data_IF_226215264292
#
_entry.id   IF_226215264292
#
_cell.length_a   1.000
_cell.length_b   1.000
_cell.length_c   1.000
_cell.angle_alpha   90.00
_cell.angle_beta   90.00
_cell.angle_gamma   90.00
#
_symmetry.space_group_name_H-M   'P 1'
#
loop_
_entity.id
_entity.type
_entity.pdbx_description
1 polymer ?
#
# COMPACT_ATOMS: atom_id res chain seq x y z
N UNK A 1 62.83 -62.76 -54.08
CA UNK A 1 61.90 -62.35 -54.74
C UNK A 1 60.88 -62.87 -54.28
N UNK A 2 60.04 -62.18 -54.42
CA UNK A 2 58.22 -61.85 -53.99
C UNK A 2 58.18 -60.92 -52.93
N UNK A 3 58.09 -59.29 -54.05
CA UNK A 3 56.72 -58.46 -52.88
C UNK A 3 55.55 -58.59 -53.38
N UNK A 4 54.28 -58.53 -52.37
CA UNK A 4 53.12 -58.59 -52.75
C UNK A 4 52.75 -57.13 -52.67
N UNK A 5 51.79 -56.53 -53.53
CA UNK A 5 50.45 -55.72 -54.39
C UNK A 5 50.15 -55.07 -52.90
N UNK A 6 50.25 -53.57 -52.77
CA UNK A 6 49.71 -52.79 -52.22
C UNK A 6 47.76 -52.97 -53.03
N UNK A 7 47.06 -52.86 -51.86
CA UNK A 7 45.61 -52.90 -52.34
C UNK A 7 45.06 -51.50 -52.22
N UNK A 8 44.94 -50.52 -53.46
CA UNK A 8 44.14 -49.52 -53.28
C UNK A 8 42.87 -49.52 -53.04
N UNK A 9 41.68 -49.31 -51.75
CA UNK A 9 40.73 -48.50 -51.33
C UNK A 9 40.27 -47.50 -52.63
N UNK A 10 39.49 -47.71 -53.19
CA UNK A 10 38.53 -46.40 -53.51
C UNK A 10 38.07 -45.77 -52.45
N UNK A 11 38.33 -44.52 -52.00
CA UNK A 11 37.87 -43.43 -51.31
C UNK A 11 36.05 -42.75 -52.21
N UNK A 12 35.28 -43.04 -52.30
CA UNK A 12 34.05 -42.86 -52.26
C UNK A 12 33.11 -41.75 -51.84
N UNK A 13 33.61 -40.34 -51.81
CA UNK A 13 33.07 -39.24 -50.77
C UNK A 13 31.36 -39.81 -50.61
N UNK A 14 30.52 -39.91 -49.53
CA UNK A 14 29.46 -40.19 -49.61
C UNK A 14 28.89 -38.47 -49.70
N UNK A 15 28.06 -38.61 -50.50
CA UNK A 15 27.44 -37.14 -50.55
C UNK A 15 26.57 -36.93 -49.35
N UNK A 16 27.01 -36.05 -48.84
CA UNK A 16 26.31 -35.30 -47.49
C UNK A 16 24.83 -35.38 -47.61
N UNK A 17 24.32 -36.06 -47.19
CA UNK A 17 22.93 -35.91 -47.13
C UNK A 17 22.25 -34.60 -47.29
N UNK A 18 21.36 -34.15 -47.73
CA UNK A 18 20.90 -32.54 -47.03
C UNK A 18 20.94 -32.53 -45.83
N UNK A 19 21.80 -31.29 -45.66
CA UNK A 19 21.84 -30.49 -44.06
C UNK A 19 20.13 -30.07 -44.13
N UNK A 20 19.79 -30.91 -42.90
CA UNK A 20 18.04 -30.18 -42.29
C UNK A 20 18.54 -28.91 -42.27
N UNK A 21 17.24 -27.83 -43.20
CA UNK A 21 16.65 -26.42 -43.54
C UNK A 21 17.10 -26.23 -41.63
N UNK A 22 17.85 -25.19 -41.55
CA UNK A 22 17.83 -24.56 -40.59
C UNK A 22 16.79 -24.17 -40.27
N UNK A 23 16.21 -24.72 -38.92
CA UNK A 23 14.77 -24.23 -38.18
C UNK A 23 15.30 -22.83 -37.87
N UNK A 24 15.00 -21.25 -38.61
CA UNK A 24 14.79 -20.51 -38.12
C UNK A 24 14.45 -20.69 -36.86
N UNK A 25 15.68 -20.06 -35.77
CA UNK A 25 15.14 -19.85 -34.28
C UNK A 25 14.34 -19.01 -34.34
N UNK A 26 12.82 -19.18 -34.13
CA UNK A 26 11.86 -18.69 -33.64
C UNK A 26 12.39 -17.55 -32.30
N UNK A 27 12.63 -16.14 -32.67
CA UNK A 27 13.07 -15.40 -31.37
C UNK A 27 11.27 -14.80 -30.74
N UNK A 28 11.00 -15.65 -29.58
CA UNK A 28 10.12 -14.91 -28.55
C UNK A 28 10.59 -14.05 -27.45
N UNK A 29 10.12 -13.03 -27.87
CA UNK A 29 11.03 -12.14 -26.69
C UNK A 29 10.18 -12.35 -25.04
N UNK A 30 10.88 -13.13 -24.11
CA UNK A 30 10.55 -13.23 -23.25
C UNK A 30 9.31 -12.33 -22.86
N UNK A 31 9.43 -10.90 -22.81
CA UNK A 31 8.40 -10.31 -22.43
C UNK A 31 7.35 -9.51 -23.37
N UNK A 32 7.03 -10.41 -24.82
CA UNK A 32 5.68 -10.18 -25.49
C UNK A 32 4.63 -10.31 -25.32
N UNK A 33 3.91 -9.06 -24.90
CA UNK A 33 2.40 -8.81 -24.43
C UNK A 33 2.46 -8.16 -23.15
N UNK A 34 3.78 -7.86 -22.18
CA UNK A 34 3.59 -7.48 -21.52
C UNK A 34 3.06 -6.33 -20.83
N UNK A 35 2.43 -5.98 -20.42
CA UNK A 35 1.90 -4.56 -19.70
C UNK A 35 2.72 -3.80 -18.71
N UNK A 36 3.40 -2.61 -19.33
CA UNK A 36 4.15 -1.77 -17.97
C UNK A 36 3.44 -0.70 -17.71
N UNK A 37 2.01 -0.29 -18.13
CA UNK A 37 1.84 0.99 -17.16
C UNK A 37 0.16 0.36 -16.92
N UNK A 38 -0.14 0.63 -15.70
CA UNK A 38 -1.33 0.54 -14.89
C UNK A 38 -2.64 1.16 -15.87
N UNK A 39 -3.54 0.08 -16.61
CA UNK A 39 -4.56 0.38 -17.07
C UNK A 39 -6.16 0.91 -16.52
N UNK A 40 -6.49 2.21 -16.69
CA UNK A 40 -7.68 2.77 -16.45
C UNK A 40 -8.74 2.93 -17.29
N UNK A 41 -9.82 2.43 -16.67
CA UNK A 41 -11.17 2.45 -16.94
C UNK A 41 -11.56 3.51 -18.07
N UNK A 42 -12.20 3.35 -19.01
CA UNK A 42 -13.12 4.59 -19.41
C UNK A 42 -13.76 5.93 -18.89
N UNK A 43 -14.77 4.77 -17.88
CA UNK A 43 -15.21 6.46 -16.91
C UNK A 43 -14.62 6.93 -16.70
N UNK A 44 -13.68 7.02 -16.35
CA UNK A 44 -12.31 8.21 -15.87
C UNK A 44 -12.54 8.85 -16.75
N UNK A 45 -12.71 10.81 -16.57
CA UNK A 45 -12.53 11.85 -17.32
C UNK A 45 -11.21 12.05 -17.01
N UNK A 46 -10.75 13.03 -18.22
CA UNK A 46 -9.20 13.26 -18.64
C UNK A 46 -8.62 14.04 -17.28
N UNK A 47 -9.48 14.37 -16.70
CA UNK A 47 -8.43 15.43 -15.76
C UNK A 47 -8.07 14.20 -14.08
N UNK A 48 -9.65 12.93 -14.07
CA UNK A 48 -9.15 11.60 -13.46
C UNK A 48 -8.03 11.20 -13.74
N UNK A 49 -8.22 10.92 -14.94
CA UNK A 49 -7.21 9.58 -15.37
C UNK A 49 -5.11 10.79 -15.30
N UNK A 50 -5.51 11.76 -15.56
CA UNK A 50 -4.38 12.52 -15.20
C UNK A 50 -4.24 12.15 -13.45
N UNK A 51 -4.53 12.69 -12.99
CA UNK A 51 -4.41 12.43 -11.31
C UNK A 51 -4.02 10.98 -11.36
N UNK A 52 -4.95 10.07 -11.59
CA UNK A 52 -4.22 8.81 -11.62
C UNK A 52 -3.19 8.30 -12.00
N UNK A 53 -3.00 8.51 -13.17
CA UNK A 53 -1.61 8.47 -14.24
C UNK A 53 -0.58 8.93 -13.17
N UNK A 54 -0.65 10.23 -12.87
CA UNK A 54 0.84 10.61 -11.72
C UNK A 54 0.78 10.22 -10.52
N UNK A 55 -0.47 9.98 -9.82
CA UNK A 55 -0.41 9.43 -8.72
C UNK A 55 0.53 7.78 -8.66
N UNK A 56 -0.15 7.01 -9.76
CA UNK A 56 0.74 5.74 -10.03
C UNK A 56 1.74 6.01 -9.95
N UNK A 57 2.34 7.00 -10.93
CA UNK A 57 4.29 7.23 -10.90
C UNK A 57 4.55 7.37 -9.63
N UNK A 58 4.17 8.03 -8.88
CA UNK A 58 4.46 8.60 -8.07
C UNK A 58 4.78 7.48 -6.91
N UNK A 59 3.78 6.54 -6.50
CA UNK A 59 3.48 4.89 -6.16
C UNK A 59 4.71 4.32 -6.58
N UNK A 60 5.07 4.00 -7.68
CA UNK A 60 6.20 3.26 -8.16
C UNK A 60 7.65 4.06 -7.52
N UNK A 61 7.41 5.45 -8.23
CA UNK A 61 8.88 5.92 -7.32
C UNK A 61 8.99 5.38 -5.50
N UNK A 62 7.90 5.81 -5.00
CA UNK A 62 7.81 5.46 -3.14
C UNK A 62 8.28 4.16 -3.29
N UNK A 63 7.34 3.24 -4.15
CA UNK A 63 7.76 1.38 -4.09
C UNK A 63 9.73 1.20 -4.43
N UNK A 64 10.20 1.81 -5.78
CA UNK A 64 11.22 1.64 -6.06
C UNK A 64 12.42 2.14 -4.82
N UNK A 65 11.96 3.41 -4.34
CA UNK A 65 12.73 4.11 -3.31
C UNK A 65 12.68 3.24 -2.18
N UNK A 66 11.89 2.82 -1.46
CA UNK A 66 11.48 1.83 -0.40
C UNK A 66 12.15 0.57 -0.62
N UNK A 67 12.34 -0.08 -1.61
CA UNK A 67 12.83 -1.16 -2.12
C UNK A 67 14.81 -0.74 -2.37
N UNK A 68 15.06 0.17 -3.34
CA UNK A 68 15.93 0.88 -3.13
C UNK A 68 17.05 0.74 -1.43
N UNK A 69 16.05 1.73 -0.32
CA UNK A 69 16.18 1.55 0.89
C UNK A 69 16.94 0.18 1.64
N UNK A 70 16.19 -0.74 1.35
CA UNK A 70 16.23 -2.12 1.88
C UNK A 70 17.10 -2.62 1.10
N UNK A 71 17.44 -2.58 0.15
CA UNK A 71 18.01 -3.23 -0.52
C UNK A 71 20.29 -2.73 -0.02
N UNK A 72 20.26 -1.24 0.10
CA UNK A 72 20.96 -0.56 0.71
C UNK A 72 21.80 -0.96 1.83
N UNK A 73 20.86 -1.18 2.69
CA UNK A 73 20.75 -0.87 3.97
C UNK A 73 20.22 -2.13 5.22
N UNK A 74 19.41 -3.05 4.59
CA UNK A 74 18.98 -4.23 5.33
C UNK A 74 18.41 -4.19 6.90
N UNK A 75 18.58 -4.78 7.51
CA UNK A 75 18.66 -4.77 9.06
C UNK A 75 20.01 -3.50 9.51
N UNK A 76 20.56 -3.07 8.93
CA UNK A 76 21.50 -2.03 9.65
C UNK A 76 20.31 -0.44 9.59
N UNK A 77 19.32 -0.75 8.73
CA UNK A 77 18.53 0.98 8.90
C UNK A 77 17.58 0.45 10.11
N UNK A 78 17.66 1.59 11.07
CA UNK A 78 16.85 1.66 11.73
C UNK A 78 15.37 1.78 11.20
N UNK A 79 15.50 2.55 10.13
CA UNK A 79 13.94 2.98 9.41
C UNK A 79 13.49 1.14 9.20
N UNK A 80 14.04 0.37 8.80
CA UNK A 80 13.84 -0.80 8.48
C UNK A 80 13.32 -1.25 9.83
N UNK A 81 14.52 -1.74 11.02
CA UNK A 81 14.11 -2.50 12.26
C UNK A 81 12.57 -1.60 12.51
N UNK A 82 12.26 -0.46 12.42
CA UNK A 82 11.25 0.05 13.02
C UNK A 82 10.17 -0.31 12.22
N UNK A 83 9.70 -0.52 11.21
CA UNK A 83 8.49 -1.14 10.78
C UNK A 83 8.80 -2.57 10.72
N UNK A 84 9.58 -3.30 10.32
CA UNK A 84 9.76 -4.72 10.43
C UNK A 84 10.55 -5.66 11.29
N UNK A 85 11.30 -4.74 12.02
CA UNK A 85 12.06 -5.70 13.47
C UNK A 85 13.40 -6.49 12.75
N UNK A 86 13.75 -7.83 13.28
CA UNK A 86 15.21 -7.64 12.14
C UNK A 86 14.87 -8.97 11.36
N UNK A 87 14.07 -8.80 10.53
CA UNK A 87 13.56 -9.69 9.78
C UNK A 87 14.12 -9.88 8.25
N UNK A 88 14.01 -11.09 7.86
CA UNK A 88 14.87 -11.26 6.43
C UNK A 88 14.22 -10.31 5.49
N UNK A 89 14.82 -9.32 4.60
CA UNK A 89 14.14 -8.32 3.90
C UNK A 89 13.57 -8.78 2.75
N UNK A 90 13.80 -10.13 2.14
CA UNK A 90 13.11 -10.81 0.99
C UNK A 90 11.69 -10.53 0.85
N UNK A 91 10.60 -10.52 1.33
CA UNK A 91 9.34 -10.56 1.56
C UNK A 91 8.81 -8.77 1.13
N UNK A 92 9.46 -7.74 2.19
CA UNK A 92 9.21 -6.65 1.95
C UNK A 92 9.66 -6.40 0.49
N UNK A 93 11.23 -6.25 -0.10
CA UNK A 93 11.76 -5.95 -1.23
C UNK A 93 11.20 -6.50 -2.47
N UNK A 94 10.32 -8.08 -1.93
CA UNK A 94 8.99 -8.55 -3.46
C UNK A 94 8.03 -7.52 -3.34
N UNK A 95 7.94 -7.27 -2.33
CA UNK A 95 5.75 -6.50 -2.19
C UNK A 95 6.56 -5.35 -2.80
N UNK A 96 7.48 -4.64 -2.59
CA UNK A 96 7.46 -3.61 -3.65
C UNK A 96 8.31 -3.86 -5.15
N UNK A 97 9.14 -4.94 -5.17
CA UNK A 97 9.42 -5.20 -6.95
C UNK A 97 7.76 -5.38 -7.62
N UNK A 98 7.33 -6.37 -6.99
CA UNK A 98 5.94 -6.86 -7.76
C UNK A 98 5.12 -5.50 -8.42
N UNK A 99 5.36 -4.04 -7.60
CA UNK A 99 4.69 -3.16 -7.95
C UNK A 99 5.84 -2.13 -8.94
N UNK A 100 6.81 -2.35 -8.63
CA UNK A 100 7.79 -1.62 -9.78
C UNK A 100 7.89 -1.99 -11.11
N UNK A 101 7.98 -3.83 -11.21
CA UNK A 101 8.39 -4.42 -12.02
C UNK A 101 7.59 -5.44 -12.16
N UNK A 102 6.54 -5.52 -12.09
CA UNK A 102 5.49 -7.02 -12.07
C UNK A 102 4.63 -6.37 -13.12
N UNK A 103 4.45 -7.20 -14.44
CA UNK A 103 2.55 -7.25 -14.98
C UNK A 103 1.68 -6.33 -15.26
N UNK A 104 1.28 -5.11 -15.60
CA UNK A 104 0.17 -4.77 -14.95
C UNK A 104 -1.26 -4.77 -15.52
N UNK A 105 -1.44 -5.67 -16.35
CA UNK A 105 -2.57 -6.35 -17.26
C UNK A 105 -3.24 -6.60 -16.61
N UNK A 106 -3.11 -7.42 -15.23
CA UNK A 106 -4.15 -7.90 -14.40
C UNK A 106 -4.82 -6.64 -13.09
N UNK A 107 -4.66 -5.25 -13.56
CA UNK A 107 -4.83 -4.41 -13.06
C UNK A 107 -5.76 -3.15 -13.89
N UNK A 108 -6.74 -2.36 -12.71
CA UNK A 108 -7.63 -1.50 -13.33
C UNK A 108 -8.22 -1.05 -12.93
N UNK A 109 -8.02 0.62 -12.66
CA UNK A 109 -8.38 1.64 -12.12
C UNK A 109 -9.87 2.15 -12.94
N UNK A 110 -10.71 2.46 -12.10
CA UNK A 110 -12.25 2.75 -12.63
C UNK A 110 -12.79 4.09 -11.87
N UNK A 111 -13.21 4.64 -12.15
CA UNK A 111 -13.98 6.19 -11.27
C UNK A 111 -15.49 6.07 -11.44
N UNK A 112 -16.25 5.63 -11.79
CA UNK A 112 -17.37 5.04 -11.68
C UNK A 112 -17.57 3.86 -10.53
N UNK A 113 -18.74 4.06 -9.93
CA UNK A 113 -19.10 3.34 -8.34
C UNK A 113 -19.84 2.16 -8.81
N UNK A 114 -19.17 0.60 -9.55
CA UNK A 114 -20.56 -0.38 -9.69
C UNK A 114 -20.92 -0.71 -8.19
N UNK A 115 -20.32 -1.21 -7.50
CA UNK A 115 -20.71 -1.82 -6.09
C UNK A 115 -21.63 -0.92 -5.58
N UNK A 116 -21.33 0.51 -5.27
CA UNK A 116 -22.33 1.79 -4.36
C UNK A 116 -21.24 1.96 -3.92
N UNK A 117 -20.25 1.92 -3.05
CA UNK A 117 -19.09 2.20 -1.94
C UNK A 117 -19.23 3.12 -1.61
N UNK A 118 -18.63 3.98 -3.04
CA UNK A 118 -18.07 4.98 -2.70
C UNK A 118 -19.20 6.25 -2.00
N UNK A 119 -20.51 6.08 -1.64
CA UNK A 119 -21.45 6.26 -1.34
C UNK A 119 -21.25 6.48 0.64
N UNK A 120 -20.16 5.53 0.78
CA UNK A 120 -19.93 5.16 2.59
C UNK A 120 -19.09 6.78 2.80
N UNK A 121 -19.38 6.61 4.03
CA UNK A 121 -18.28 7.92 4.63
C UNK A 121 -17.05 7.48 4.88
N UNK A 122 -16.11 8.33 4.76
CA UNK A 122 -14.41 8.27 4.59
C UNK A 122 -14.18 7.87 3.27
N UNK A 123 -14.64 7.18 2.25
CA UNK A 123 -13.90 6.23 1.29
C UNK A 123 -13.72 7.19 0.35
N UNK A 124 -12.14 6.75 0.21
CA UNK A 124 -11.46 7.43 -1.00
C UNK A 124 -11.47 6.66 -2.22
N UNK A 125 -12.09 5.20 -1.92
CA UNK A 125 -12.43 4.37 -3.18
C UNK A 125 -11.92 3.01 -2.50
N UNK A 126 -12.20 1.82 -3.35
CA UNK A 126 -11.88 0.36 -2.93
C UNK A 126 -11.44 -0.89 -3.87
N UNK A 127 -10.77 -1.66 -3.65
CA UNK A 127 -10.99 -3.10 -3.78
C UNK A 127 -12.11 -3.73 -4.36
N UNK A 128 -12.34 -4.14 -5.66
CA UNK A 128 -13.90 -4.77 -5.93
C UNK A 128 -14.01 -6.24 -5.81
N UNK A 129 -12.59 -6.91 -4.63
CA UNK A 129 -12.66 -7.78 -3.99
C UNK A 129 -13.58 -9.29 -5.53
N UNK A 130 -14.37 -10.06 -4.72
CA UNK A 130 -15.08 -11.08 -5.32
C UNK A 130 -15.87 -10.36 -7.11
N UNK A 131 -16.61 -8.91 -6.68
CA UNK A 131 -17.29 -8.44 -8.28
C UNK A 131 -16.46 -8.89 -9.27
N UNK A 132 -14.52 -7.80 -8.92
CA UNK A 132 -13.83 -7.59 -10.48
C UNK A 132 -12.58 -7.83 -9.18
N UNK A 133 -11.63 -9.06 -8.94
CA UNK A 133 -10.39 -9.09 -8.40
C UNK A 133 -9.50 -8.22 -9.02
N UNK A 134 -9.65 -7.71 -9.73
CA UNK A 134 -8.13 -6.85 -11.15
C UNK A 134 -8.82 -5.65 -11.15
N UNK A 135 -10.02 -5.09 -10.04
CA UNK A 135 -10.50 -3.73 -10.41
C UNK A 135 -9.94 -3.07 -9.29
N UNK A 136 -9.69 -1.68 -8.96
CA UNK A 136 -10.08 -1.11 -7.89
C UNK A 136 -10.80 0.42 -8.24
N UNK A 137 -11.59 1.10 -7.78
CA UNK A 137 -12.72 1.94 -7.92
C UNK A 137 -11.84 3.32 -6.91
N UNK A 138 -11.85 4.44 -7.56
CA UNK A 138 -11.21 5.53 -6.71
C UNK A 138 -12.62 6.72 -6.96
N UNK A 139 -12.72 6.64 -5.43
CA UNK A 139 -14.01 7.87 -5.58
C UNK A 139 -13.24 9.16 -5.27
N UNK A 140 -14.34 10.18 -5.64
CA UNK A 140 -14.56 11.68 -5.47
C UNK A 140 -13.51 12.12 -4.29
N UNK A 141 -13.82 11.85 -3.65
CA UNK A 141 -12.96 12.35 -2.06
C UNK A 141 -11.29 11.51 -2.01
N UNK A 142 -10.91 11.15 -3.08
CA UNK A 142 -9.40 10.59 -3.17
C UNK A 142 -8.87 12.04 -4.33
N UNK A 143 -9.60 12.21 -5.08
CA UNK A 143 -9.45 13.34 -5.72
C UNK A 143 -9.44 15.05 -4.96
N UNK A 144 -10.06 14.77 -3.93
CA UNK A 144 -9.95 16.00 -3.02
C UNK A 144 -8.88 16.08 -1.57
N UNK A 145 -8.30 14.96 -0.99
CA UNK A 145 -7.91 14.30 -0.18
C UNK A 145 -6.33 14.78 -0.33
N UNK A 146 -5.74 14.04 -1.11
CA UNK A 146 -4.68 13.19 -1.50
C UNK A 146 -3.82 14.09 -1.95
N UNK A 147 -2.29 14.39 -1.33
CA UNK A 147 -1.53 15.16 -1.36
C UNK A 147 -0.58 14.60 -2.17
N UNK A 148 0.39 15.57 -2.91
CA UNK A 148 1.52 15.02 -3.79
C UNK A 148 2.54 14.24 -3.24
N UNK A 149 3.89 13.80 -3.44
CA UNK A 149 5.23 13.03 -2.94
C UNK A 149 5.95 14.33 -2.72
N UNK A 150 5.54 15.81 -3.70
CA UNK A 150 6.54 17.01 -3.81
C UNK A 150 6.28 17.73 -2.16
N UNK A 151 4.91 17.59 -1.29
CA UNK A 151 4.40 17.71 -0.67
C UNK A 151 5.18 17.54 0.76
N UNK A 152 5.44 16.36 0.26
CA UNK A 152 6.65 15.73 2.02
C UNK A 152 6.82 16.09 3.07
N UNK A 153 7.23 15.80 4.40
CA UNK A 153 7.26 16.40 5.20
C UNK A 153 7.14 18.30 5.43
N UNK A 154 5.81 18.62 4.55
CA UNK A 154 5.36 20.31 4.77
C UNK A 154 4.33 19.82 4.86
N UNK A 155 3.35 21.15 5.17
CA UNK A 155 2.06 21.33 5.49
C UNK A 155 1.47 20.36 7.30
N UNK A 156 2.33 20.15 7.84
CA UNK A 156 2.28 19.50 9.36
C UNK A 156 2.14 18.13 8.69
N UNK A 157 2.27 17.77 8.06
CA UNK A 157 2.48 16.17 7.62
C UNK A 157 4.12 15.76 8.70
N UNK A 158 3.36 14.79 9.07
CA UNK A 158 4.42 13.85 10.17
C UNK A 158 3.75 11.88 9.35
N UNK A 159 4.93 11.36 9.59
CA UNK A 159 4.66 10.13 9.59
C UNK A 159 3.66 8.86 10.09
N UNK A 160 4.13 9.83 11.50
CA UNK A 160 3.04 8.71 12.67
C UNK A 160 2.28 9.59 12.87
N UNK A 161 2.00 11.24 12.48
CA UNK A 161 0.74 11.78 12.94
C UNK A 161 -0.42 12.27 11.98
N UNK A 162 -0.27 11.10 10.63
CA UNK A 162 -1.46 11.04 9.81
C UNK A 162 -1.48 9.83 9.23
N UNK A 163 -3.00 9.75 8.40
CA UNK A 163 -3.27 8.38 7.64
C UNK A 163 -1.86 8.15 6.32
N UNK A 164 -1.62 6.82 6.32
CA UNK A 164 -0.71 5.72 5.39
C UNK A 164 -1.36 6.44 4.32
N UNK A 165 -2.91 6.97 4.01
CA UNK A 165 -3.77 6.90 2.58
C UNK A 165 -3.22 8.89 2.13
N UNK A 166 -2.54 9.42 3.14
CA UNK A 166 -2.59 10.95 3.05
C UNK A 166 -1.89 11.56 1.54
N UNK A 167 -0.84 10.61 0.77
CA UNK A 167 -0.44 10.77 -0.34
C UNK A 167 -1.36 9.75 -1.30
N UNK A 168 -1.54 10.51 -2.89
CA UNK A 168 -1.85 10.00 -4.08
C UNK A 168 -0.51 8.20 -3.84
N UNK A 169 0.75 8.66 -3.74
CA UNK A 169 1.57 7.69 -3.78
C UNK A 169 1.14 6.25 -3.12
N UNK A 170 1.19 6.52 -1.74
CA UNK A 170 0.89 5.71 -0.91
C UNK A 170 -0.60 5.39 -0.85
N UNK A 171 -1.43 5.44 -1.11
CA UNK A 171 -2.90 5.21 -1.41
C UNK A 171 -3.37 4.03 -2.58
N UNK A 172 -2.59 4.83 -3.52
CA UNK A 172 -2.24 3.77 -4.82
C UNK A 172 -2.07 2.29 -4.44
N UNK A 173 -0.29 2.58 -3.42
CA UNK A 173 0.25 1.60 -3.30
C UNK A 173 -0.58 0.30 -2.43
N UNK A 174 -1.07 1.14 -1.05
CA UNK A 174 -2.42 0.16 -0.51
C UNK A 174 -2.97 -0.53 -1.29
N UNK A 175 -3.85 0.11 -2.43
CA UNK A 175 -4.46 -0.45 -3.18
C UNK A 175 -4.15 -1.85 -4.33
N UNK A 176 -2.93 -1.43 -4.47
CA UNK A 176 -2.31 -2.69 -5.06
C UNK A 176 -2.27 -3.63 -4.77
N UNK A 177 -2.15 -3.80 -3.17
CA UNK A 177 -1.78 -4.89 -2.41
C UNK A 177 -2.80 -5.42 -2.63
N UNK A 178 -4.16 -4.80 -2.91
CA UNK A 178 -5.69 -5.29 -2.23
C UNK A 178 -5.73 -6.62 -4.08
N UNK A 179 -4.91 -6.36 -4.65
CA UNK A 179 -5.09 -6.78 -6.04
C UNK A 179 -4.58 -8.16 -6.01
N UNK A 180 -4.88 -9.50 -6.46
CA UNK A 180 -4.16 -10.33 -6.43
C UNK A 180 -2.69 -10.44 -7.24
N UNK A 181 -3.05 -10.02 -8.57
CA UNK A 181 -2.00 -10.07 -9.15
C UNK A 181 -0.41 -9.15 -8.44
N UNK A 182 -0.42 -8.63 -7.42
CA UNK A 182 0.30 -7.64 -6.93
C UNK A 182 0.90 -8.29 -5.36
N UNK A 183 -0.28 -8.31 -4.55
CA UNK A 183 -0.40 -8.47 -2.98
C UNK A 183 -0.28 -9.99 -3.45
N UNK A 184 -0.89 -10.97 -3.91
CA UNK A 184 -1.03 -12.47 -4.28
C UNK A 184 -1.53 -12.70 -3.08
N UNK A 185 -2.53 -12.49 -2.36
CA UNK A 185 -3.30 -12.53 -1.10
C UNK A 185 -2.34 -12.92 -0.03
N UNK A 186 -1.22 -12.41 -0.20
CA UNK A 186 0.01 -12.85 0.76
C UNK A 186 0.23 -11.23 1.40
N UNK A 187 0.01 -10.21 0.95
CA UNK A 187 0.27 -8.53 1.36
C UNK A 187 -0.92 -8.64 1.93
N UNK A 188 -1.31 -8.43 3.31
CA UNK A 188 -2.83 -8.04 4.18
C UNK A 188 -2.76 -7.27 4.93
N UNK A 189 -3.73 -7.07 5.85
CA UNK A 189 -4.23 -6.09 6.64
C UNK A 189 -3.96 -7.10 7.95
N UNK A 190 -2.77 -7.01 8.76
CA UNK A 190 -2.56 -7.54 10.39
C UNK A 190 -2.47 -6.62 11.34
N UNK A 191 -1.97 -4.91 11.29
CA UNK A 191 -2.28 -3.92 11.42
C UNK A 191 -2.92 -2.87 10.91
N UNK A 192 -3.67 -1.81 11.98
CA UNK A 192 -4.28 -0.93 11.77
C UNK A 192 -3.79 0.10 12.26
N UNK A 193 -2.92 1.28 11.57
CA UNK A 193 -2.56 2.28 11.85
C UNK A 193 -0.91 2.28 12.35
N UNK A 194 -0.74 3.43 12.78
CA UNK A 194 0.62 3.54 13.00
C UNK A 194 1.46 2.69 13.75
N UNK A 195 0.61 2.72 15.50
CA UNK A 195 1.11 2.63 16.55
C UNK A 195 1.30 0.42 16.79
N UNK A 196 -0.12 -0.07 15.92
CA UNK A 196 -0.26 -0.95 15.97
C UNK A 196 0.98 -1.84 14.83
N UNK A 197 1.18 -1.08 13.62
CA UNK A 197 2.32 -1.54 12.73
C UNK A 197 3.70 -1.78 13.68
N UNK A 198 3.84 -0.58 14.58
CA UNK A 198 5.48 -0.41 15.41
C UNK A 198 5.11 -1.49 16.55
N UNK A 199 3.80 -2.05 17.33
CA UNK A 199 3.43 -3.14 17.66
C UNK A 199 4.24 -4.41 16.87
N UNK A 200 3.32 -4.87 15.96
CA UNK A 200 3.54 -5.86 14.94
C UNK A 200 4.75 -6.05 14.74
N UNK A 201 5.83 -5.01 14.42
CA UNK A 201 7.02 -4.88 14.15
C UNK A 201 7.80 -5.13 15.43
N UNK A 202 7.58 -5.22 16.23
CA UNK A 202 8.20 -5.91 18.04
C UNK A 202 7.71 -7.02 18.87
N UNK A 203 6.63 -7.72 17.66
CA UNK A 203 6.54 -9.26 17.99
C UNK A 203 7.22 -10.31 17.40
N UNK A 204 6.83 -11.30 17.69
CA UNK A 204 7.36 -12.70 17.36
C UNK A 204 6.75 -13.04 15.89
N UNK A 205 6.22 -12.54 15.63
CA UNK A 205 5.17 -13.19 14.38
C UNK A 205 6.11 -13.24 13.04
N UNK A 206 5.02 -13.16 11.92
CA UNK A 206 6.05 -12.95 10.69
C UNK A 206 5.63 -12.08 9.99
N UNK A 207 4.25 -11.48 10.48
CA UNK A 207 3.32 -10.34 9.34
C UNK A 207 3.73 -9.29 8.75
N UNK A 208 4.35 -8.87 9.99
CA UNK A 208 5.16 -7.16 9.30
C UNK A 208 5.43 -6.47 8.19
N UNK A 209 6.61 -7.93 7.41
CA UNK A 209 7.09 -7.33 6.06
C UNK A 209 5.61 -8.08 5.30
N UNK A 210 4.88 -8.23 5.26
CA UNK A 210 3.86 -8.52 4.35
C UNK A 210 2.68 -8.11 5.11
N UNK A 211 2.27 -6.96 5.88
CA UNK A 211 1.52 -6.24 6.30
C UNK A 211 1.48 -4.63 5.26
N UNK A 212 0.21 -4.48 4.95
CA UNK A 212 -0.12 -3.78 4.15
C UNK A 212 0.24 -1.92 4.37
N UNK A 213 0.23 -1.89 5.50
CA UNK A 213 0.37 -0.71 6.42
C UNK A 213 1.49 -0.61 6.99
N UNK A 214 2.37 -1.25 7.19
CA UNK A 214 3.92 -1.53 7.31
C UNK A 214 4.35 -1.24 5.68
N UNK A 215 4.19 -2.11 5.30
CA UNK A 215 4.70 -1.08 3.75
C UNK A 215 4.97 0.03 3.17
N UNK A 216 3.45 1.10 3.51
CA UNK A 216 3.17 2.10 3.58
C UNK A 216 4.17 2.95 4.33
N UNK A 217 4.00 2.86 5.68
CA UNK A 217 4.31 3.52 6.73
C UNK A 217 6.02 3.77 6.10
N UNK A 218 6.80 2.76 6.49
CA UNK A 218 7.95 2.48 6.13
C UNK A 218 8.76 2.92 4.42
N UNK A 219 7.86 2.70 3.41
CA UNK A 219 8.35 3.24 2.08
C UNK A 219 8.16 5.05 2.40
N UNK A 220 7.06 5.32 3.20
CA UNK A 220 6.31 6.76 3.26
C UNK A 220 8.29 7.48 4.13
N UNK A 221 8.36 7.39 5.57
CA UNK A 221 9.21 7.33 6.04
C UNK A 221 11.19 7.18 4.98
N UNK A 222 11.25 6.19 4.81
CA UNK A 222 12.40 6.04 3.90
C UNK A 222 12.40 7.39 3.35
N UNK A 223 11.03 7.58 2.46
CA UNK A 223 11.49 8.50 1.51
C UNK A 223 11.28 9.75 1.98
N UNK A 224 10.49 9.97 3.26
CA UNK A 224 10.57 11.35 3.91
C UNK A 224 12.22 11.53 4.40
N UNK A 225 13.20 10.37 4.87
CA UNK A 225 14.54 10.62 5.36
C UNK A 225 15.64 10.83 3.85
N UNK A 226 15.52 9.90 3.04
CA UNK A 226 16.47 9.99 2.39
C UNK A 226 16.13 11.52 0.85
N UNK A 227 15.09 11.68 1.14
CA UNK A 227 14.75 12.23 -0.43
C UNK A 227 14.07 13.59 -0.14
N UNK A 228 12.90 13.75 0.98
CA UNK A 228 12.01 14.56 1.24
C UNK A 228 13.05 15.73 1.54
N UNK A 229 13.58 15.60 2.81
CA UNK A 229 14.15 15.66 3.86
C UNK A 229 15.65 15.14 4.11
N UNK A 230 16.35 14.92 3.34
CA UNK A 230 17.77 14.34 3.55
C UNK A 230 18.13 14.46 5.35
N UNK A 231 18.74 13.42 5.17
CA UNK A 231 19.13 12.83 7.23
C UNK A 231 18.25 13.36 8.19
N UNK A 232 16.98 13.96 8.03
CA UNK A 232 16.16 14.37 9.13
C UNK A 232 14.77 13.64 9.17
N UNK A 233 14.38 13.94 7.63
CA UNK A 233 12.77 13.55 7.53
C UNK A 233 11.79 14.02 8.32
N UNK A 234 10.77 13.54 9.07
CA UNK A 234 9.37 13.90 9.53
C UNK A 234 9.08 12.61 9.67
N UNK A 235 9.48 11.66 10.76
CA UNK A 235 8.67 10.30 11.14
C UNK A 235 7.58 10.99 12.16
N UNK A 236 7.54 11.68 13.21
CA UNK A 236 6.46 12.39 14.02
C UNK A 236 6.80 11.62 15.34
N UNK A 237 6.67 11.67 16.19
CA UNK A 237 5.89 11.23 17.63
C UNK A 237 4.96 10.47 17.92
N UNK A 238 5.88 8.91 18.32
CA UNK A 238 4.14 7.78 18.31
C UNK A 238 3.42 8.34 19.61
N UNK A 239 2.04 8.57 19.24
CA UNK A 239 1.13 8.54 20.30
C UNK A 239 1.26 6.90 21.18
N UNK A 240 1.99 6.87 21.94
CA UNK A 240 1.73 5.11 22.43
C UNK A 240 0.51 4.94 23.32
N UNK A 241 0.14 3.61 22.82
CA UNK A 241 -1.16 2.68 23.31
C UNK A 241 -2.39 4.36 24.31
N UNK A 242 -2.91 4.93 23.90
CA UNK A 242 -3.83 5.88 24.87
C UNK A 242 -3.82 5.72 26.20
N UNK A 243 -3.48 5.87 27.35
CA UNK A 243 -3.82 6.27 28.62
C UNK A 243 -5.39 7.23 28.34
N UNK A 244 -6.26 6.39 27.89
CA UNK A 244 -7.70 6.63 28.15
C UNK A 244 -8.36 8.68 27.41
N UNK A 245 -9.03 8.48 26.69
CA UNK A 245 -9.34 9.61 26.23
C UNK A 245 -10.10 9.83 27.35
N UNK A 246 -9.18 10.92 28.54
CA UNK A 246 -9.87 11.61 29.38
C UNK A 246 -10.34 13.15 28.87
N UNK A 247 -11.42 13.48 28.40
CA UNK A 247 -11.56 14.75 27.80
C UNK A 247 -11.14 15.96 29.29
N UNK A 248 -10.26 16.18 29.14
CA UNK A 248 -9.60 17.09 30.23
C UNK A 248 -9.69 18.80 29.09
N UNK A 249 -10.77 19.34 29.94
CA UNK A 249 -10.91 20.87 29.48
C UNK A 249 -10.15 21.52 29.45
N UNK A 250 -9.67 22.03 28.60
CA UNK A 250 -8.66 23.23 28.00
C UNK A 250 -9.03 24.20 29.30
N UNK A 251 -7.93 24.59 30.46
CA UNK A 251 -7.85 26.02 31.15
C UNK A 251 -7.42 27.02 30.72
N UNK A 252 -8.23 27.78 30.54
CA UNK A 252 -8.10 29.11 29.74
C UNK A 252 -7.53 29.84 30.87
N UNK A 253 -6.80 31.00 30.91
CA UNK A 253 -5.75 31.65 31.53
C UNK A 253 -7.19 33.11 31.65
N UNK A 254 -6.76 33.27 32.96
CA UNK A 254 -7.98 34.55 33.59
C UNK A 254 -7.23 35.95 33.05
N UNK A 255 -8.63 37.24 32.94
CA UNK A 255 -8.70 37.86 33.60
C UNK A 255 -8.51 39.18 31.92
N UNK A 256 -9.48 40.42 32.16
CA UNK A 256 -10.29 41.67 33.15
C UNK A 256 -11.73 42.16 32.16
N UNK A 257 -12.35 42.27 33.14
CA UNK A 257 -13.47 42.89 32.92
C UNK A 257 -13.92 43.90 32.01
N UNK A 258 -15.42 44.28 31.52
CA UNK A 258 -15.67 45.50 31.39
C UNK A 258 -17.28 45.09 31.30
N UNK A 259 -18.10 45.84 31.72
CA UNK A 259 -19.42 45.83 31.66
C UNK A 259 -20.41 46.16 30.82
N UNK A 260 -21.50 45.61 30.30
CA UNK A 260 -22.83 46.24 30.26
C UNK A 260 -24.03 45.32 29.62
N UNK A 261 -24.96 45.83 29.96
CA UNK A 261 -26.61 45.54 30.16
C UNK A 261 -27.44 45.59 29.07
N UNK A 262 -28.00 44.02 28.45
CA UNK A 262 -29.33 44.26 29.03
C UNK A 262 -30.23 43.24 28.33
N UNK A 263 -31.30 42.63 28.84
CA UNK A 263 -32.66 42.29 28.34
C UNK A 263 -32.92 40.79 27.65
N UNK A 264 -33.49 40.09 27.94
CA UNK A 264 -34.99 39.19 28.03
C UNK A 264 -35.34 37.97 27.51
N UNK A 265 -35.90 37.25 28.06
CA UNK A 265 -36.99 36.57 27.54
C UNK A 265 -36.77 35.22 26.63
N UNK A 266 -36.70 33.71 27.34
CA UNK A 266 -38.41 33.00 27.03
C UNK A 266 -38.34 31.05 26.80
N UNK A 267 -38.93 30.98 27.79
CA UNK A 267 -39.25 29.43 27.44
C UNK A 267 -38.24 28.13 28.08
N UNK A 268 -39.03 27.26 28.31
CA UNK A 268 -38.31 26.30 29.06
C UNK A 268 -39.02 25.29 27.96
N UNK A 269 -38.64 24.23 28.51
CA UNK A 269 -39.18 22.48 27.88
C UNK A 269 -38.23 21.23 28.58
N UNK A 270 -38.34 20.76 29.38
CA UNK A 270 -39.13 19.39 29.93
C UNK A 270 -37.92 18.51 29.34
N UNK A 271 -37.96 16.83 30.37
CA UNK A 271 -36.96 16.38 30.28
C UNK A 271 -37.30 14.89 29.70
N UNK A 272 -36.76 14.19 29.27
CA UNK A 272 -36.85 12.65 28.95
C UNK A 272 -37.82 12.01 29.47
N UNK A 273 -37.54 10.57 28.05
CA UNK A 273 -37.62 8.95 28.89
C UNK A 273 -36.22 8.63 28.50
N UNK A 274 -35.04 7.95 29.44
CA UNK A 274 -34.12 7.30 28.71
C UNK A 274 -34.82 5.97 28.56
N UNK A 275 -33.67 5.61 27.35
CA UNK A 275 -34.12 3.59 27.11
C UNK A 275 -33.08 3.02 27.76
N UNK A 276 -33.28 1.79 28.12
CA UNK A 276 -32.22 1.07 28.57
C UNK A 276 -31.05 0.39 27.90
N UNK A 277 -29.84 0.03 28.84
CA UNK A 277 -28.57 -0.22 28.23
C UNK A 277 -29.31 -1.85 28.09
N UNK A 278 -28.44 -2.32 26.51
CA UNK A 278 -28.44 -3.54 26.28
C UNK A 278 -27.45 -4.30 27.07
N UNK A 279 -27.76 -5.58 27.41
CA UNK A 279 -26.69 -6.67 28.03
C UNK A 279 -25.39 -6.51 27.28
N UNK A 280 -23.88 -6.14 27.33
CA UNK A 280 -22.79 -6.87 27.23
C UNK A 280 -22.43 -7.79 27.51
N UNK A 281 -22.42 -8.62 26.56
CA UNK A 281 -21.87 -10.11 26.42
C UNK A 281 -19.99 -9.94 26.31
N UNK A 282 -19.54 -10.16 27.57
CA UNK A 282 -18.09 -10.38 27.74
C UNK A 282 -17.25 -10.72 26.74
N UNK A 283 -16.75 -10.65 25.93
CA UNK A 283 -15.93 -10.59 24.59
C UNK A 283 -14.22 -11.83 25.19
N UNK A 284 -14.44 -12.55 25.11
CA UNK A 284 -13.43 -12.96 25.56
C UNK A 284 -11.66 -12.26 25.11
N UNK A 285 -11.17 -12.20 25.66
CA UNK A 285 -9.41 -11.48 25.31
C UNK A 285 -8.61 -12.02 24.38
N UNK A 286 -9.16 -12.92 23.72
CA UNK A 286 -8.83 -13.14 22.28
C UNK A 286 -9.53 -13.19 21.45
N UNK A 287 -10.74 -12.21 21.31
CA UNK A 287 -11.74 -12.13 20.25
C UNK A 287 -11.81 -10.54 20.20
N UNK A 288 -12.37 -9.98 18.99
CA UNK A 288 -12.51 -8.70 18.44
C UNK A 288 -13.41 -8.66 17.28
N UNK A 289 -14.50 -7.56 16.83
CA UNK A 289 -15.47 -7.56 15.99
C UNK A 289 -14.96 -6.37 15.49
N UNK A 290 -15.50 -6.81 14.27
CA UNK A 290 -14.83 -5.93 13.20
C UNK A 290 -16.62 -5.07 12.22
N UNK A 291 -16.21 -4.18 11.73
CA UNK A 291 -17.44 -3.69 11.04
C UNK A 291 -18.13 -4.69 10.37
N UNK A 292 -19.28 -5.00 10.54
CA UNK A 292 -20.61 -5.83 10.18
C UNK A 292 -20.94 -6.82 11.38
N UNK A 293 -20.11 -7.30 12.59
CA UNK A 293 -20.61 -7.82 14.06
C UNK A 293 -20.60 -8.61 13.49
N UNK A 294 -18.97 -9.33 13.22
CA UNK A 294 -18.62 -10.49 13.01
C UNK A 294 -17.35 -10.64 13.88
N UNK A 295 -17.63 -11.62 14.54
CA UNK A 295 -16.81 -12.13 16.33
C UNK A 295 -15.24 -13.07 15.29
N UNK A 296 -14.47 -12.39 15.61
CA UNK A 296 -12.90 -13.19 15.05
C UNK A 296 -12.58 -13.63 16.83
N UNK A 297 -12.16 -15.13 17.08
CA UNK A 297 -10.82 -15.15 17.99
C UNK A 297 -10.17 -15.95 17.44
N UNK A 298 -8.71 -16.08 17.65
CA UNK A 298 -7.79 -16.36 17.54
C UNK A 298 -7.15 -17.16 18.78
#
# INVERSE_FOLDING_TARGET
>A
LAAPLVATLPTSPVPIAARATPHEPVFFSWDAGAVTSFPIHSSCNATQRRQIEAGLNEAVELARHAKAHILRWGNESEIYRKYFGNRPTMEAVGAYDVIVNGDKANVLFRCDNPDGNCALEGWGGHWRGANATSETVICDRSYTTRRWLVSMCSQGYTVAGSETNTFWASDLMHRLYHVPAVGQGWVDHFADGYDEVIALAKSNGTESTHDSEALQYFALEAYAFDIAAPGVGCAGESHGPDQGHDTGSASAPASTSTSSSSSASGSGATTTPTDSPSATIDVPPNCHTHEGGQLHCT
#
